data_IF_338493108060
#
_entry.id   IF_338493108060
#
_cell.length_a   1.000
_cell.length_b   1.000
_cell.length_c   1.000
_cell.angle_alpha   90.00
_cell.angle_beta   90.00
_cell.angle_gamma   90.00
#
_symmetry.space_group_name_H-M   'P 1'
#
loop_
_entity.id
_entity.type
_entity.pdbx_description
1 polymer ?
#
# COMPACT_ATOMS: atom_id res chain seq x y z
N UNK A 1 48.27 13.11 21.44
CA UNK A 1 48.26 12.34 20.46
C UNK A 1 47.69 11.08 20.35
N UNK A 2 47.17 11.05 19.19
CA UNK A 2 46.46 9.61 19.02
C UNK A 2 46.96 8.39 17.50
N UNK A 3 47.52 7.77 19.04
CA UNK A 3 48.21 6.40 18.22
C UNK A 3 46.99 6.05 16.65
N UNK A 4 47.48 6.54 15.26
CA UNK A 4 46.71 5.67 14.24
C UNK A 4 47.18 4.72 13.89
N UNK A 5 46.48 3.45 14.79
CA UNK A 5 46.91 2.20 14.33
C UNK A 5 46.44 2.00 12.52
N UNK A 6 47.46 0.76 12.39
CA UNK A 6 47.15 0.71 10.82
C UNK A 6 47.34 -0.76 10.66
N UNK A 7 46.13 -1.37 10.84
CA UNK A 7 46.21 -2.80 11.40
C UNK A 7 46.17 -3.76 9.82
N UNK A 8 45.99 -3.59 8.98
CA UNK A 8 45.87 -3.73 7.59
C UNK A 8 47.14 -3.68 6.71
N UNK A 9 47.81 -4.70 6.79
CA UNK A 9 48.84 -4.77 5.82
C UNK A 9 49.27 -5.82 5.00
N UNK A 10 49.87 -5.29 3.80
CA UNK A 10 49.98 -6.13 2.51
C UNK A 10 51.23 -7.29 2.80
N UNK A 11 50.09 -7.98 2.15
CA UNK A 11 51.26 -9.54 2.04
C UNK A 11 52.38 -10.16 1.32
N UNK A 12 52.07 -9.25 0.02
CA UNK A 12 53.39 -9.38 -1.09
C UNK A 12 54.29 -9.48 -0.69
N UNK A 13 55.51 -9.80 -0.40
CA UNK A 13 56.88 -10.52 -0.64
C UNK A 13 57.77 -9.14 -1.44
N UNK A 14 58.21 -8.34 -0.17
CA UNK A 14 59.14 -7.12 -1.24
C UNK A 14 58.09 -5.69 -1.12
N UNK A 15 57.06 -5.68 -0.62
CA UNK A 15 55.98 -4.63 -0.43
C UNK A 15 56.10 -3.50 0.23
N UNK A 16 56.20 -2.09 0.37
CA UNK A 16 56.39 -1.32 1.52
C UNK A 16 55.26 -1.02 2.22
N UNK A 17 54.35 -1.50 2.03
CA UNK A 17 53.02 -1.38 2.94
C UNK A 17 52.66 -2.54 3.90
N UNK A 18 53.82 -3.86 3.18
CA UNK A 18 53.50 -5.07 4.28
C UNK A 18 54.23 -4.55 6.14
N UNK A 19 55.14 -3.13 6.41
CA UNK A 19 55.09 -3.10 7.67
C UNK A 19 54.88 -1.96 7.86
N UNK A 20 54.04 -0.86 7.23
CA UNK A 20 53.24 0.10 7.19
C UNK A 20 51.93 0.10 7.79
N UNK A 21 51.41 -0.68 6.64
CA UNK A 21 49.76 -0.81 6.83
C UNK A 21 49.35 -0.06 6.04
N UNK A 22 47.64 -0.26 6.35
CA UNK A 22 46.58 1.17 6.12
C UNK A 22 45.47 0.89 7.33
N UNK A 23 44.80 2.02 7.33
CA UNK A 23 44.10 2.40 8.22
C UNK A 23 42.79 1.81 8.02
N UNK A 24 42.52 1.48 6.89
CA UNK A 24 41.31 0.54 6.20
C UNK A 24 41.60 -0.37 5.25
N UNK A 25 40.45 -1.80 5.32
CA UNK A 25 41.07 -2.83 4.37
C UNK A 25 40.56 -2.11 3.40
N UNK A 26 39.56 -1.32 3.27
CA UNK A 26 39.11 -0.36 1.61
C UNK A 26 40.81 0.12 0.84
N UNK A 27 41.59 0.29 1.42
CA UNK A 27 42.40 1.57 1.43
C UNK A 27 43.90 0.05 1.05
N UNK A 28 44.03 -0.87 1.25
CA UNK A 28 44.63 -2.25 1.03
C UNK A 28 44.18 -2.60 0.22
N UNK A 29 42.80 -2.95 -0.33
CA UNK A 29 42.24 -3.37 -1.44
C UNK A 29 42.47 -2.60 -2.90
N UNK A 30 42.27 -1.10 -2.65
CA UNK A 30 42.70 -0.30 -3.90
C UNK A 30 44.62 -0.28 -4.40
N UNK A 31 45.36 -0.81 -2.91
CA UNK A 31 46.75 -1.01 -3.14
C UNK A 31 47.07 -1.93 -3.77
N UNK A 32 46.32 -3.29 -3.54
CA UNK A 32 46.63 -4.35 -4.52
C UNK A 32 46.22 -4.56 -5.20
N UNK A 33 45.01 -3.79 -5.85
CA UNK A 33 44.30 -3.99 -7.09
C UNK A 33 45.37 -2.90 -7.92
N UNK A 34 45.84 -1.41 -7.39
CA UNK A 34 46.97 -0.88 -8.36
C UNK A 34 48.07 -1.47 -8.99
N UNK A 35 48.61 -2.34 -7.50
CA UNK A 35 50.29 -1.93 -7.50
C UNK A 35 50.21 -3.63 -7.65
N UNK A 36 49.57 -5.04 -7.49
CA UNK A 36 49.98 -6.02 -7.17
C UNK A 36 49.13 -6.88 -8.31
N UNK A 37 47.97 -6.37 -8.75
CA UNK A 37 47.39 -7.05 -10.58
C UNK A 37 47.07 -8.54 -10.55
N UNK A 38 46.65 -9.23 -9.52
CA UNK A 38 46.33 -10.94 -9.51
C UNK A 38 45.39 -10.98 -9.89
N UNK A 39 45.00 -11.43 -10.85
CA UNK A 39 44.13 -12.12 -12.01
C UNK A 39 43.39 -12.85 -10.46
N UNK A 40 41.79 -12.77 -10.41
CA UNK A 40 41.27 -13.65 -9.60
C UNK A 40 40.77 -14.84 -10.32
N UNK A 41 41.84 -15.97 -10.23
CA UNK A 41 41.21 -17.14 -10.74
C UNK A 41 40.16 -17.61 -10.65
N UNK A 42 39.01 -18.04 -11.76
CA UNK A 42 37.37 -18.14 -11.83
C UNK A 42 37.71 -19.49 -10.66
N UNK A 43 37.09 -19.94 -9.54
CA UNK A 43 37.09 -20.89 -8.88
C UNK A 43 36.20 -22.01 -9.30
N UNK A 44 37.00 -23.21 -10.24
CA UNK A 44 36.74 -24.20 -10.65
C UNK A 44 35.03 -24.88 -9.47
N UNK A 45 33.76 -25.30 -10.23
CA UNK A 45 32.96 -25.54 -9.40
C UNK A 45 33.30 -26.17 -8.42
N UNK A 46 33.51 -25.59 -6.91
CA UNK A 46 33.92 -26.13 -5.52
C UNK A 46 32.45 -26.74 -4.62
N UNK A 47 32.18 -27.94 -4.65
CA UNK A 47 30.92 -28.72 -3.49
C UNK A 47 30.98 -27.45 -2.52
N UNK A 48 30.30 -26.71 -2.12
CA UNK A 48 30.45 -25.46 -0.98
C UNK A 48 30.09 -26.46 0.17
N UNK A 49 30.41 -27.06 1.53
CA UNK A 49 29.96 -26.65 2.37
C UNK A 49 29.30 -25.87 3.16
N UNK A 50 28.11 -26.62 4.13
CA UNK A 50 27.24 -25.27 4.84
C UNK A 50 28.33 -24.46 5.55
N UNK A 51 28.86 -24.07 6.59
CA UNK A 51 29.22 -23.58 7.16
C UNK A 51 29.70 -21.80 5.71
N UNK A 52 31.21 -22.73 4.97
CA UNK A 52 30.99 -21.54 4.03
C UNK A 52 30.24 -20.54 3.49
N UNK A 53 28.85 -21.41 3.12
CA UNK A 53 27.87 -21.24 2.77
C UNK A 53 27.33 -19.71 3.71
N UNK A 54 27.16 -19.83 4.61
CA UNK A 54 26.75 -18.82 5.71
C UNK A 54 27.64 -18.12 6.00
N UNK A 55 29.08 -18.30 5.95
CA UNK A 55 29.95 -16.89 6.04
C UNK A 55 29.64 -16.21 4.69
N UNK A 56 29.78 -16.61 3.46
CA UNK A 56 29.41 -16.02 2.21
C UNK A 56 28.23 -14.96 2.01
N UNK A 57 26.72 -15.82 2.85
CA UNK A 57 25.84 -14.75 3.19
C UNK A 57 26.13 -13.79 4.04
N UNK A 58 26.75 -13.83 4.95
CA UNK A 58 27.17 -12.74 5.74
C UNK A 58 28.08 -11.69 5.15
N UNK A 59 28.83 -12.39 4.31
CA UNK A 59 29.63 -10.87 3.50
C UNK A 59 28.74 -10.39 2.91
N UNK A 60 27.88 -10.70 1.99
CA UNK A 60 27.35 -10.14 1.17
C UNK A 60 25.85 -9.04 1.47
N UNK A 61 25.89 -9.93 2.83
CA UNK A 61 24.49 -8.74 3.69
C UNK A 61 25.74 -7.52 3.86
N UNK A 62 26.57 -7.91 4.48
CA UNK A 62 27.77 -6.69 5.10
C UNK A 62 28.31 -5.72 3.99
N UNK A 63 28.24 -6.41 2.65
CA UNK A 63 28.59 -5.85 1.39
C UNK A 63 27.39 -4.61 0.99
N UNK A 64 26.18 -5.08 1.33
CA UNK A 64 24.76 -4.05 0.97
C UNK A 64 24.42 -3.36 1.54
N UNK A 65 25.26 -3.05 3.30
CA UNK A 65 24.97 -2.51 3.96
C UNK A 65 25.84 -0.97 3.53
N UNK A 66 27.19 -1.72 3.30
CA UNK A 66 27.99 -0.48 3.26
C UNK A 66 27.98 0.12 1.65
N UNK A 67 27.09 -0.36 0.75
CA UNK A 67 26.42 0.03 -0.91
C UNK A 67 27.38 -0.73 -1.31
N UNK A 68 28.36 -1.60 -1.07
CA UNK A 68 29.89 -2.23 -2.28
C UNK A 68 29.02 -2.99 -3.22
N UNK A 69 28.62 -2.40 -3.82
CA UNK A 69 27.85 -2.92 -5.51
C UNK A 69 29.06 -4.15 -6.30
N UNK A 70 30.18 -3.73 -6.12
CA UNK A 70 31.44 -4.04 -6.60
C UNK A 70 31.65 -5.73 -6.48
N UNK A 71 31.60 -6.07 -4.76
CA UNK A 71 31.85 -6.63 -4.67
C UNK A 71 30.75 -8.00 -4.23
N UNK A 72 29.76 -7.14 -4.42
CA UNK A 72 28.26 -7.96 -4.52
C UNK A 72 27.83 -8.57 -5.85
N UNK A 73 28.63 -7.98 -7.22
CA UNK A 73 28.82 -8.10 -8.64
C UNK A 73 29.54 -9.36 -8.92
N UNK A 74 30.81 -9.51 -8.13
CA UNK A 74 31.86 -10.20 -8.24
C UNK A 74 31.48 -11.91 -7.91
N UNK A 75 30.97 -11.73 -7.04
CA UNK A 75 30.24 -13.07 -6.15
C UNK A 75 29.17 -13.53 -6.33
N UNK A 76 28.23 -12.61 -7.76
CA UNK A 76 26.68 -12.81 -7.80
C UNK A 76 26.66 -14.38 -8.33
N UNK A 77 27.26 -14.97 -8.80
CA UNK A 77 27.21 -16.91 -9.44
C UNK A 77 27.21 -17.36 -7.57
N UNK A 78 28.30 -17.21 -7.06
CA UNK A 78 28.16 -17.84 -5.77
C UNK A 78 27.16 -17.35 -5.22
N UNK A 79 26.61 -16.52 -5.01
CA UNK A 79 25.23 -16.09 -4.39
C UNK A 79 23.72 -16.94 -4.80
N UNK A 80 23.90 -17.63 -5.71
CA UNK A 80 22.65 -18.12 -6.61
C UNK A 80 22.03 -18.84 -5.47
N UNK A 81 22.21 -18.92 -3.88
CA UNK A 81 21.31 -20.15 -3.23
C UNK A 81 20.85 -18.81 -1.97
N UNK A 82 21.23 -17.78 -2.63
CA UNK A 82 21.01 -16.47 -1.45
C UNK A 82 20.23 -15.30 -2.07
N UNK A 83 19.90 -14.71 -3.58
CA UNK A 83 19.78 -13.85 -4.23
C UNK A 83 18.83 -13.23 -3.47
N UNK A 84 17.57 -13.92 -3.32
CA UNK A 84 16.48 -13.40 -2.88
C UNK A 84 16.42 -12.80 -1.49
N UNK A 85 17.16 -13.56 -0.76
CA UNK A 85 17.19 -13.19 0.74
C UNK A 85 18.38 -11.69 0.57
N UNK A 86 19.23 -11.34 -0.64
CA UNK A 86 20.34 -10.50 -0.41
C UNK A 86 19.17 -9.35 -0.71
N UNK A 87 18.48 -9.62 -1.74
CA UNK A 87 17.19 -8.62 -2.66
C UNK A 87 16.53 -8.07 -1.01
N UNK A 88 15.39 -9.23 -0.48
CA UNK A 88 15.16 -8.83 0.90
C UNK A 88 15.86 -7.52 1.68
N UNK A 89 17.23 -8.24 2.31
CA UNK A 89 17.87 -7.43 2.81
C UNK A 89 18.18 -6.16 2.46
N UNK A 90 18.84 -6.20 0.96
CA UNK A 90 19.13 -4.75 0.71
C UNK A 90 17.89 -3.93 0.70
N UNK A 91 16.61 -4.86 0.20
CA UNK A 91 15.41 -3.79 0.72
C UNK A 91 14.57 -3.27 2.17
N UNK A 92 15.05 -4.19 3.14
CA UNK A 92 15.07 -3.40 4.33
C UNK A 92 16.15 -2.62 4.56
N UNK A 93 17.24 -3.06 4.63
CA UNK A 93 18.54 -1.76 4.86
C UNK A 93 18.57 -0.56 4.21
N UNK A 94 17.22 -0.19 3.05
CA UNK A 94 17.40 1.36 2.29
C UNK A 94 18.75 1.66 1.52
N UNK A 95 18.89 0.22 0.74
CA UNK A 95 20.29 -0.03 0.06
C UNK A 95 20.37 1.20 -1.04
N UNK A 96 21.32 1.97 -1.46
CA UNK A 96 21.53 2.97 -2.59
C UNK A 96 20.53 1.86 -4.10
N UNK A 97 20.11 3.17 -4.61
CA UNK A 97 19.54 2.85 -6.19
C UNK A 97 20.09 1.61 -7.04
N UNK A 98 21.67 2.09 -7.46
CA UNK A 98 22.45 0.77 -8.16
C UNK A 98 22.97 -0.29 -7.40
N UNK A 99 22.26 -0.70 -6.49
CA UNK A 99 22.23 -1.72 -5.33
C UNK A 99 20.99 -2.55 -5.60
N UNK A 100 20.05 -1.74 -5.67
CA UNK A 100 18.64 -2.50 -5.42
C UNK A 100 18.80 -2.70 -7.55
N UNK A 101 19.20 -1.56 -8.10
CA UNK A 101 18.99 -2.16 -9.75
C UNK A 101 19.78 -3.49 -9.99
N UNK A 102 21.15 -3.81 -9.43
CA UNK A 102 21.59 -4.64 -9.79
C UNK A 102 20.95 -5.76 -9.28
N UNK A 103 20.42 -6.15 -8.45
CA UNK A 103 19.74 -7.05 -7.60
C UNK A 103 18.37 -7.30 -8.26
N UNK A 104 17.58 -6.66 -8.48
CA UNK A 104 16.31 -6.59 -9.73
C UNK A 104 16.82 -7.10 -10.74
N UNK A 105 17.32 -6.88 -11.74
CA UNK A 105 18.05 -6.90 -13.18
C UNK A 105 18.07 -8.79 -12.91
N UNK A 106 18.45 -8.90 -11.97
CA UNK A 106 19.43 -10.68 -11.53
C UNK A 106 18.48 -11.37 -10.51
N UNK A 107 17.52 -10.70 -10.53
CA UNK A 107 16.58 -11.37 -9.22
C UNK A 107 15.64 -12.53 -10.42
N UNK A 108 15.01 -13.99 -9.73
CA UNK A 108 14.22 -14.75 -10.46
C UNK A 108 13.11 -14.59 -10.46
N UNK A 109 12.70 -13.39 -10.25
CA UNK A 109 11.33 -12.55 -10.29
C UNK A 109 11.07 -11.25 -11.44
N UNK A 110 12.32 -10.95 -11.98
CA UNK A 110 12.04 -9.61 -12.99
C UNK A 110 11.19 -10.12 -13.86
N UNK A 111 10.31 -9.11 -14.37
CA UNK A 111 9.03 -8.96 -15.24
C UNK A 111 9.20 -9.53 -16.47
N UNK A 112 10.65 -9.27 -17.16
CA UNK A 112 10.91 -9.76 -18.18
C UNK A 112 11.52 -11.68 -18.34
N UNK A 113 11.04 -12.12 -17.03
CA UNK A 113 10.59 -13.73 -17.26
C UNK A 113 9.17 -14.01 -17.47
N UNK A 114 8.50 -12.92 -17.37
CA UNK A 114 6.62 -13.79 -17.44
C UNK A 114 6.26 -13.93 -18.58
N UNK A 115 7.52 -13.55 -19.73
CA UNK A 115 6.99 -14.70 -20.89
C UNK A 115 7.05 -15.83 -21.07
N UNK A 116 7.24 -16.34 -19.70
CA UNK A 116 7.36 -18.04 -19.38
C UNK A 116 6.21 -18.02 -18.43
N UNK A 117 5.45 -18.96 -18.51
CA UNK A 117 4.24 -19.20 -17.87
C UNK A 117 4.33 -20.56 -16.36
N UNK A 118 5.76 -20.01 -16.17
CA UNK A 118 6.01 -21.08 -14.99
C UNK A 118 5.35 -20.48 -14.07
N UNK A 119 4.02 -21.05 -13.62
CA UNK A 119 3.91 -20.58 -11.68
C UNK A 119 5.17 -20.37 -11.00
N UNK A 120 5.14 -19.50 -10.53
CA UNK A 120 6.47 -19.63 -9.25
C UNK A 120 6.04 -20.43 -8.10
N UNK A 121 7.14 -21.21 -7.44
CA UNK A 121 7.15 -22.16 -6.58
C UNK A 121 6.60 -21.43 -5.49
N UNK A 122 6.03 -22.41 -4.37
CA UNK A 122 5.33 -21.73 -3.31
C UNK A 122 6.06 -20.89 -2.51
N UNK A 123 7.65 -21.39 -2.48
CA UNK A 123 9.00 -20.88 -1.98
C UNK A 123 9.11 -19.31 -2.50
N UNK A 124 9.21 -19.44 -3.94
CA UNK A 124 9.30 -18.01 -4.49
C UNK A 124 8.27 -17.10 -4.23
N UNK A 125 7.15 -17.39 -4.46
CA UNK A 125 6.16 -16.19 -3.87
C UNK A 125 5.92 -15.93 -2.40
N UNK A 126 6.41 -16.33 -1.51
CA UNK A 126 6.42 -16.38 -0.17
C UNK A 126 7.65 -15.34 -0.58
N UNK A 127 8.67 -15.43 -0.64
CA UNK A 127 9.42 -14.57 -0.80
C UNK A 127 8.93 -13.46 -1.55
N UNK A 128 8.67 -13.39 -2.37
CA UNK A 128 8.33 -12.14 -3.70
C UNK A 128 7.68 -11.48 -2.42
N UNK A 129 6.18 -12.08 -1.73
CA UNK A 129 5.51 -11.15 -0.78
C UNK A 129 6.49 -10.65 0.57
N UNK A 130 7.42 -11.43 1.04
CA UNK A 130 8.29 -10.60 1.72
C UNK A 130 9.38 -9.38 1.39
N UNK A 131 9.65 -9.13 0.04
CA UNK A 131 10.39 -8.47 -0.74
C UNK A 131 8.93 -7.02 -0.99
N UNK A 132 8.02 -7.53 -1.33
CA UNK A 132 7.06 -6.47 -1.38
C UNK A 132 6.23 -6.03 -0.20
N UNK A 133 5.74 -6.22 0.91
CA UNK A 133 6.14 -6.27 2.11
C UNK A 133 7.31 -5.07 2.58
N UNK A 134 8.39 -5.69 2.91
CA UNK A 134 9.42 -4.61 3.13
C UNK A 134 9.37 -3.34 2.51
N UNK A 135 9.15 -3.58 0.81
CA UNK A 135 9.22 -2.67 -0.10
C UNK A 135 8.22 -1.22 0.64
N UNK A 136 6.63 -1.79 0.70
CA UNK A 136 6.26 -0.86 1.24
C UNK A 136 6.28 -0.34 2.42
N UNK A 137 6.76 -1.28 3.65
CA UNK A 137 7.19 -0.32 4.80
C UNK A 137 8.52 0.06 4.44
N UNK A 138 9.07 0.13 4.12
CA UNK A 138 9.95 0.98 3.36
C UNK A 138 9.76 2.54 2.42
N UNK A 139 8.78 2.43 1.67
CA UNK A 139 8.15 3.49 1.15
C UNK A 139 9.21 3.51 -0.36
N UNK A 140 9.55 1.91 -1.04
CA UNK A 140 10.15 2.23 -1.97
C UNK A 140 9.60 1.35 -2.96
N UNK A 141 8.94 2.48 -3.50
CA UNK A 141 7.93 2.19 -5.26
C UNK A 141 9.04 1.75 -6.08
N UNK A 142 9.91 2.09 -6.11
CA UNK A 142 10.97 1.38 -7.57
C UNK A 142 10.96 -0.27 -7.11
N UNK A 143 10.83 -0.48 -6.17
CA UNK A 143 10.80 -2.36 -5.85
C UNK A 143 9.62 -2.60 -6.19
N UNK A 144 8.34 -1.76 -5.57
CA UNK A 144 6.77 -2.17 -5.91
C UNK A 144 7.01 -2.11 -7.83
N UNK A 145 7.26 -1.18 -8.24
CA UNK A 145 7.60 -1.20 -9.63
C UNK A 145 7.94 -2.06 -10.46
N UNK A 146 9.25 -2.36 -9.76
CA UNK A 146 9.73 -3.93 -10.88
C UNK A 146 8.98 -4.96 -10.34
N UNK A 147 8.33 -5.19 -9.20
CA UNK A 147 7.59 -6.63 -9.07
C UNK A 147 6.14 -6.63 -9.15
N UNK A 148 5.02 -7.29 -9.88
CA UNK A 148 4.19 -6.83 -9.81
C UNK A 148 3.17 -7.35 -9.16
N UNK A 149 2.02 -7.08 -7.82
CA UNK A 149 1.46 -8.15 -6.95
C UNK A 149 0.61 -9.46 -7.49
N UNK A 150 0.38 -8.71 -9.07
CA UNK A 150 -0.45 -10.32 -9.45
C UNK A 150 0.41 -11.58 -9.47
N UNK A 151 2.03 -11.73 -9.24
CA UNK A 151 2.49 -11.92 -9.41
C UNK A 151 2.23 -13.23 -8.34
N UNK A 152 1.87 -12.53 -7.03
CA UNK A 152 1.22 -13.41 -5.99
C UNK A 152 0.40 -14.43 -6.44
N UNK A 153 -0.54 -14.09 -7.05
CA UNK A 153 -1.90 -15.14 -7.59
C UNK A 153 -1.24 -16.46 -8.33
N UNK A 154 0.46 -16.58 -8.44
CA UNK A 154 0.73 -17.14 -9.03
C UNK A 154 0.87 -18.74 -7.85
N UNK A 155 0.65 -18.25 -6.99
CA UNK A 155 1.00 -19.26 -5.59
C UNK A 155 -0.05 -20.46 -5.93
N UNK A 156 -0.01 -22.06 -5.72
CA UNK A 156 -1.03 -22.72 -5.77
C UNK A 156 -2.03 -23.21 -4.50
N UNK A 157 -2.83 -23.86 -4.49
CA UNK A 157 -4.34 -23.85 -3.70
C UNK A 157 -3.46 -24.96 -2.85
N UNK A 158 -3.79 -24.54 -1.31
CA UNK A 158 -3.71 -25.52 -0.30
C UNK A 158 -4.60 -26.30 0.53
N UNK A 159 -5.15 -27.25 0.02
CA UNK A 159 -6.08 -28.09 0.58
C UNK A 159 -5.60 -28.20 2.13
N UNK A 160 -6.91 -27.85 2.77
CA UNK A 160 -6.48 -27.85 4.44
C UNK A 160 -7.65 -28.43 4.75
N UNK A 161 -7.86 -29.71 5.05
CA UNK A 161 -8.88 -30.32 5.97
C UNK A 161 -9.59 -29.94 6.77
N UNK A 162 -9.45 -28.96 7.76
CA UNK A 162 -10.41 -28.71 8.27
C UNK A 162 -10.77 -26.74 8.02
N UNK A 163 -10.14 -25.90 7.01
CA UNK A 163 -10.39 -24.61 6.93
C UNK A 163 -11.24 -24.02 5.01
N UNK A 164 -11.04 -25.73 4.30
CA UNK A 164 -11.45 -25.32 2.69
C UNK A 164 -9.97 -25.25 1.83
N UNK A 165 -9.93 -24.88 0.50
CA UNK A 165 -8.84 -24.57 0.31
C UNK A 165 -8.73 -22.91 0.38
N UNK A 166 -7.73 -22.66 0.52
CA UNK A 166 -7.02 -21.41 0.87
C UNK A 166 -5.99 -21.68 -0.28
N UNK A 167 -6.36 -19.93 -0.93
CA UNK A 167 -5.25 -19.11 -2.17
C UNK A 167 -4.60 -18.47 -1.04
N UNK A 168 -2.96 -18.94 -0.73
CA UNK A 168 -2.25 -17.75 0.19
C UNK A 168 -1.62 -17.01 -0.74
N UNK A 169 -1.84 -16.90 -2.19
CA UNK A 169 -1.51 -15.77 -2.91
C UNK A 169 -2.61 -14.73 -2.98
N UNK A 170 -4.36 -14.85 -2.53
CA UNK A 170 -4.62 -13.95 -2.67
C UNK A 170 -4.77 -13.09 -1.32
N UNK A 171 -4.58 -14.04 -0.34
CA UNK A 171 -4.36 -13.74 1.13
C UNK A 171 -3.18 -12.63 1.52
N UNK A 172 -2.17 -13.48 0.63
CA UNK A 172 -0.68 -12.42 0.98
C UNK A 172 -0.69 -10.93 -0.02
N UNK A 173 -1.34 -10.70 -1.32
CA UNK A 173 -1.85 -9.58 -2.19
C UNK A 173 -2.74 -8.55 -1.20
N UNK A 174 -4.10 -9.41 -0.58
CA UNK A 174 -4.81 -8.79 -0.20
C UNK A 174 -4.42 -7.54 1.11
N UNK A 175 -3.01 -8.58 1.66
CA UNK A 175 -2.36 -7.58 2.71
C UNK A 175 -1.48 -6.67 2.25
N UNK A 176 -0.86 -6.98 0.94
CA UNK A 176 0.06 -6.06 0.24
C UNK A 176 -1.00 -4.86 -0.43
N UNK A 177 -2.04 -5.31 -0.59
CA UNK A 177 -2.75 -4.24 -0.87
C UNK A 177 -3.59 -3.17 0.18
N UNK A 178 -3.88 -3.51 1.96
CA UNK A 178 -4.35 -3.19 2.18
C UNK A 178 -3.05 -2.56 3.44
N UNK A 179 -1.17 -3.19 3.17
CA UNK A 179 -0.40 -2.26 3.80
C UNK A 179 -0.48 -1.12 3.06
N UNK A 180 -0.53 -1.38 1.50
CA UNK A 180 0.02 -0.19 0.87
C UNK A 180 -1.11 1.16 0.87
N UNK A 181 -2.34 0.95 1.02
CA UNK A 181 -3.95 2.01 1.44
C UNK A 181 -3.27 2.32 2.69
N UNK A 182 -3.03 1.73 3.64
CA UNK A 182 -3.07 2.47 5.02
C UNK A 182 -1.94 3.03 5.15
N UNK A 183 -0.66 3.11 4.34
CA UNK A 183 0.83 3.90 4.37
C UNK A 183 0.48 5.09 3.46
N UNK A 184 -0.35 5.30 2.68
CA UNK A 184 -1.53 6.33 2.16
C UNK A 184 -0.10 7.02 0.98
N UNK A 185 0.91 6.01 0.18
CA UNK A 185 2.46 6.51 0.07
C UNK A 185 1.78 6.76 -1.87
N UNK A 186 1.77 7.93 -2.43
CA UNK A 186 1.51 8.18 -3.42
C UNK A 186 1.98 7.55 -4.30
N UNK A 187 3.72 7.18 -4.81
CA UNK A 187 3.99 6.33 -5.90
C UNK A 187 3.61 5.09 -5.03
N UNK A 188 3.68 4.59 -4.20
CA UNK A 188 3.42 3.06 -4.29
C UNK A 188 2.35 3.13 -4.79
N UNK A 189 1.09 3.61 -4.00
CA UNK A 189 -0.10 3.83 -4.45
C UNK A 189 -0.71 3.50 -5.86
N UNK A 190 -0.19 4.64 -6.33
CA UNK A 190 0.10 4.73 -7.94
C UNK A 190 0.24 3.39 -8.65
N UNK A 191 1.45 2.96 -8.48
CA UNK A 191 1.70 1.49 -8.97
C UNK A 191 0.91 0.43 -8.63
N UNK A 192 -0.15 -0.06 -7.92
CA UNK A 192 -0.37 -1.34 -6.85
C UNK A 192 -1.88 -0.61 -7.50
N UNK A 193 -2.65 0.79 -7.11
CA UNK A 193 -4.02 0.39 -7.75
C UNK A 193 -4.29 0.12 -9.34
N UNK A 194 -3.95 0.04 -10.35
CA UNK A 194 -4.17 -0.72 -11.54
C UNK A 194 -4.01 -1.90 -11.54
N UNK A 195 -3.40 -2.83 -10.92
CA UNK A 195 -3.55 -4.39 -9.99
C UNK A 195 -4.61 -4.73 -9.33
N UNK A 196 -5.35 -4.10 -8.65
CA UNK A 196 -6.07 -4.33 -7.68
C UNK A 196 -7.12 -4.87 -8.59
N UNK A 197 -7.86 -6.36 -8.35
CA UNK A 197 -8.81 -6.86 -8.52
C UNK A 197 -10.28 -6.04 -8.17
N UNK A 198 -11.18 -5.67 -9.19
CA UNK A 198 -12.46 -4.65 -8.91
C UNK A 198 -12.67 -4.99 -7.68
N UNK A 199 -13.34 -6.33 -6.90
CA UNK A 199 -13.90 -6.53 -6.02
C UNK A 199 -13.23 -6.50 -5.00
N UNK A 200 -11.49 -6.06 -5.14
CA UNK A 200 -11.03 -5.79 -3.55
C UNK A 200 -11.16 -3.98 -3.67
N UNK A 201 -11.36 -2.81 -5.00
CA UNK A 201 -11.27 -1.82 -4.63
C UNK A 201 -12.13 -1.30 -4.19
N UNK A 202 -12.95 -1.38 -3.59
CA UNK A 202 -13.85 -1.13 -2.52
C UNK A 202 -13.26 -0.95 -1.06
N UNK A 203 -12.69 -2.24 -0.84
CA UNK A 203 -12.27 -2.50 0.55
C UNK A 203 -10.65 -1.29 0.50
N UNK A 204 -10.13 -1.34 -0.38
CA UNK A 204 -9.00 -0.46 -0.80
C UNK A 204 -9.19 0.84 -0.02
N UNK A 205 -10.50 1.24 -1.24
CA UNK A 205 -10.50 2.66 -0.86
C UNK A 205 -10.73 2.69 0.59
N UNK A 206 -11.79 1.89 1.40
CA UNK A 206 -12.05 1.72 2.75
C UNK A 206 -10.48 1.90 3.94
N UNK A 207 -9.80 1.67 3.78
CA UNK A 207 -8.21 1.42 3.74
C UNK A 207 -7.48 2.83 3.49
N UNK A 208 -7.26 3.38 2.42
CA UNK A 208 -7.17 4.50 2.21
C UNK A 208 -7.32 5.42 2.99
N UNK A 209 -8.69 5.73 3.44
CA UNK A 209 -9.13 6.82 3.89
C UNK A 209 -9.18 6.53 5.71
N UNK A 210 -8.18 7.66 6.06
CA UNK A 210 -8.16 8.22 7.51
C UNK A 210 -9.25 7.15 8.31
N UNK A 211 -8.94 6.96 9.50
CA UNK A 211 -9.87 6.44 10.11
C UNK A 211 -10.22 7.74 11.29
N UNK A 212 -10.14 8.82 11.17
CA UNK A 212 -10.35 10.36 11.69
C UNK A 212 -9.92 11.71 10.85
N UNK A 213 -11.05 12.56 10.98
CA UNK A 213 -10.20 13.56 9.84
C UNK A 213 -9.21 13.91 10.17
N UNK A 214 -7.69 13.77 9.47
CA UNK A 214 -6.46 14.45 10.24
C UNK A 214 -5.85 14.94 8.68
N UNK A 215 -5.42 16.30 8.96
CA UNK A 215 -5.40 17.11 7.75
C UNK A 215 -3.89 16.23 6.79
N UNK A 216 -3.45 16.05 7.64
CA UNK A 216 -1.36 15.34 6.68
C UNK A 216 -2.54 13.65 6.36
N UNK A 217 -2.96 12.96 6.92
CA UNK A 217 -3.67 12.10 6.18
C UNK A 217 -4.80 11.89 5.14
N UNK A 218 -5.32 13.58 5.64
CA UNK A 218 -6.43 13.48 4.14
C UNK A 218 -5.54 14.09 2.92
N UNK A 219 -4.70 14.82 3.23
CA UNK A 219 -3.84 15.33 2.05
C UNK A 219 -3.08 14.51 1.41
N UNK A 220 -2.41 13.25 1.90
CA UNK A 220 -1.97 11.72 1.81
C UNK A 220 -2.65 11.07 0.70
N UNK A 221 -4.23 10.90 1.38
CA UNK A 221 -5.51 10.26 0.82
C UNK A 221 -5.59 10.83 -1.01
N UNK A 222 -5.81 12.96 -1.12
CA UNK A 222 -5.85 13.07 -1.98
C UNK A 222 -4.84 12.82 -3.13
N UNK A 223 -3.87 13.14 -2.99
CA UNK A 223 -2.72 12.70 -3.50
C UNK A 223 -2.75 11.37 -3.88
N UNK A 224 -2.50 10.29 -3.25
CA UNK A 224 -3.11 8.95 -3.86
C UNK A 224 -4.33 8.63 -4.71
N UNK A 225 -5.51 9.64 -4.90
CA UNK A 225 -6.39 9.64 -5.53
C UNK A 225 -5.91 9.91 -6.52
N UNK A 226 -5.29 11.27 -6.80
CA UNK A 226 -5.10 11.52 -8.14
C UNK A 226 -3.88 10.58 -9.01
N UNK A 227 -3.23 9.91 -8.18
CA UNK A 227 -2.47 8.89 -9.04
C UNK A 227 -3.28 7.78 -9.75
N UNK A 228 -4.73 7.57 -8.99
CA UNK A 228 -5.46 6.68 -9.69
C UNK A 228 -7.10 7.03 -10.09
N UNK A 229 -7.35 8.03 -10.17
CA UNK A 229 -8.76 8.70 -10.86
C UNK A 229 -9.33 8.67 -11.99
N UNK A 230 -7.99 8.12 -12.90
CA UNK A 230 -8.60 8.15 -13.92
C UNK A 230 -8.60 6.66 -14.66
N UNK A 231 -8.90 5.79 -13.77
CA UNK A 231 -8.85 3.94 -13.81
C UNK A 231 -10.06 4.26 -13.81
N UNK A 232 -10.97 3.00 -14.81
CA UNK A 232 -12.28 2.50 -14.83
C UNK A 232 -12.91 2.41 -13.38
N UNK A 233 -11.82 1.74 -12.57
CA UNK A 233 -12.70 1.23 -11.26
C UNK A 233 -13.06 2.20 -10.47
N UNK A 234 -12.28 3.22 -10.43
CA UNK A 234 -12.63 4.49 -9.56
C UNK A 234 -13.63 5.00 -9.76
N UNK A 235 -13.81 5.45 -11.35
CA UNK A 235 -14.40 5.85 -11.93
C UNK A 235 -16.28 5.27 -11.41
N UNK A 236 -16.30 4.08 -11.74
CA UNK A 236 -17.51 3.43 -11.67
C UNK A 236 -17.86 3.39 -10.30
N UNK A 237 -17.26 3.33 -9.43
CA UNK A 237 -17.04 3.15 -7.50
C UNK A 237 -17.00 4.93 -6.79
N UNK A 238 -16.66 5.91 -7.74
CA UNK A 238 -16.94 7.13 -7.37
C UNK A 238 -18.11 7.39 -6.46
N UNK A 239 -19.17 7.18 -6.59
CA UNK A 239 -20.55 7.15 -5.72
C UNK A 239 -20.49 6.64 -4.57
N UNK A 240 -20.10 5.19 -4.90
CA UNK A 240 -19.81 4.60 -3.43
C UNK A 240 -18.70 4.73 -2.39
N UNK A 241 -17.47 5.49 -2.92
CA UNK A 241 -16.61 5.94 -2.13
C UNK A 241 -17.08 7.29 -1.73
N UNK A 242 -17.91 7.86 -2.28
CA UNK A 242 -18.30 9.25 -1.57
C UNK A 242 -19.55 8.34 -0.31
N UNK A 243 -19.73 7.08 0.05
CA UNK A 243 -20.86 7.03 0.93
C UNK A 243 -19.41 6.23 1.85
N UNK A 244 -18.58 5.65 1.32
CA UNK A 244 -17.99 5.02 2.53
C UNK A 244 -17.46 6.16 3.15
N UNK A 245 -16.94 7.36 2.36
CA UNK A 245 -15.96 8.17 3.15
C UNK A 245 -16.52 8.66 4.19
N UNK A 246 -17.90 8.84 3.98
CA UNK A 246 -19.12 9.54 5.02
C UNK A 246 -18.99 8.83 6.33
N UNK A 247 -19.43 7.37 5.77
CA UNK A 247 -19.05 6.05 7.19
C UNK A 247 -18.12 6.69 7.63
N UNK A 248 -16.55 6.48 7.04
CA UNK A 248 -15.45 6.35 7.91
C UNK A 248 -14.56 7.48 8.37
N UNK A 249 -14.77 9.01 8.03
CA UNK A 249 -14.19 9.96 8.12
C UNK A 249 -14.90 11.39 7.94
N UNK A 250 -15.90 10.99 7.25
CA UNK A 250 -16.46 12.54 7.30
C UNK A 250 -15.67 13.72 6.59
N UNK A 251 -14.38 13.55 5.86
CA UNK A 251 -13.77 14.27 5.33
C UNK A 251 -14.38 15.49 4.08
N UNK A 252 -14.13 16.52 4.45
CA UNK A 252 -15.00 17.52 3.63
C UNK A 252 -13.87 17.85 2.33
N UNK A 253 -12.99 18.05 2.83
CA UNK A 253 -11.37 18.30 1.41
C UNK A 253 -11.68 16.98 0.59
N UNK A 254 -11.53 15.74 0.88
CA UNK A 254 -11.83 14.07 0.19
C UNK A 254 -13.23 14.50 -0.39
N UNK A 255 -14.28 15.06 -0.20
CA UNK A 255 -15.56 14.92 -0.76
C UNK A 255 -15.20 15.79 -1.63
N UNK A 256 -15.47 17.06 -1.30
CA UNK A 256 -15.05 17.94 -2.67
C UNK A 256 -14.33 17.87 -3.41
N UNK A 257 -13.40 16.62 -3.64
CA UNK A 257 -12.85 16.20 -4.86
C UNK A 257 -13.36 15.01 -5.32
N UNK A 258 -14.27 14.25 -4.69
CA UNK A 258 -15.08 13.13 -5.10
C UNK A 258 -16.37 13.33 -6.04
N UNK A 259 -17.18 14.87 -5.72
CA UNK A 259 -17.87 15.76 -6.01
C UNK A 259 -17.62 16.05 -7.56
N UNK A 260 -16.04 16.72 -7.31
CA UNK A 260 -15.77 17.39 -8.35
C UNK A 260 -15.55 16.24 -9.65
N UNK A 261 -15.00 14.68 -9.24
CA UNK A 261 -15.03 13.64 -9.80
C UNK A 261 -15.96 12.65 -10.78
N UNK A 262 -17.67 13.90 -9.86
CA UNK A 262 -18.83 12.94 -10.60
C UNK A 262 -19.70 12.29 -9.22
N UNK A 263 -19.04 12.13 -8.51
CA UNK A 263 -19.66 11.97 -7.01
C UNK A 263 -21.28 12.64 -7.35
N UNK A 264 -22.39 12.28 -7.06
CA UNK A 264 -23.89 12.87 -6.75
C UNK A 264 -24.01 12.69 -5.30
N UNK A 265 -24.50 13.68 -4.22
CA UNK A 265 -25.04 13.62 -3.02
C UNK A 265 -25.95 12.58 -2.62
N UNK A 266 -26.99 12.50 -3.72
CA UNK A 266 -28.04 11.84 -3.50
C UNK A 266 -27.75 10.29 -3.75
N UNK A 267 -26.77 9.69 -4.85
CA UNK A 267 -26.38 8.58 -5.44
C UNK A 267 -27.39 8.58 -6.30
N UNK A 268 -27.09 7.36 -7.17
CA UNK A 268 -27.78 6.38 -8.00
C UNK A 268 -28.84 6.09 -8.26
N UNK A 269 -28.83 5.41 -6.85
CA UNK A 269 -30.06 4.46 -7.06
C UNK A 269 -30.72 4.28 -5.65
N UNK A 270 -32.48 4.20 -5.56
CA UNK A 270 -33.58 4.45 -4.77
C UNK A 270 -33.19 3.44 -3.58
N UNK A 271 -32.17 3.06 -3.34
CA UNK A 271 -31.91 2.72 -2.02
C UNK A 271 -32.10 3.46 -0.69
N UNK A 272 -32.40 4.65 -0.68
CA UNK A 272 -32.39 5.62 0.16
C UNK A 272 -31.12 5.42 1.23
N UNK A 273 -30.01 4.49 0.40
CA UNK A 273 -28.49 4.75 0.92
C UNK A 273 -27.72 5.59 0.74
N UNK A 274 -27.58 7.24 0.89
CA UNK A 274 -26.83 8.46 0.47
C UNK A 274 -25.77 8.33 1.20
N UNK A 275 -24.80 9.43 1.20
CA UNK A 275 -23.46 9.40 1.52
C UNK A 275 -23.88 10.29 2.82
N UNK A 276 -24.95 11.26 2.94
CA UNK A 276 -25.74 11.74 3.98
C UNK A 276 -26.25 10.61 5.09
N UNK A 277 -26.81 9.75 4.52
CA UNK A 277 -27.68 8.87 5.75
C UNK A 277 -26.27 7.73 5.87
N UNK A 278 -24.64 7.49 5.19
CA UNK A 278 -23.66 7.08 6.08
C UNK A 278 -23.33 8.09 6.82
N UNK A 279 -22.86 9.33 7.01
CA UNK A 279 -22.24 10.12 7.77
C UNK A 279 -23.37 10.38 9.12
N UNK A 280 -24.49 10.02 8.91
CA UNK A 280 -25.40 9.80 10.36
C UNK A 280 -25.24 9.02 11.12
N UNK A 281 -25.46 7.60 10.61
CA UNK A 281 -25.16 6.78 12.11
C UNK A 281 -23.91 7.46 13.08
N UNK A 282 -23.02 8.67 12.25
CA UNK A 282 -21.39 8.57 13.32
C UNK A 282 -21.85 9.99 14.54
N UNK A 283 -21.68 10.70 15.24
CA UNK A 283 -22.33 11.51 16.27
C UNK A 283 -21.10 12.72 16.54
N UNK A 284 -20.01 12.70 15.67
CA UNK A 284 -18.85 13.90 16.34
C UNK A 284 -18.73 14.96 15.04
N UNK A 285 -18.38 15.85 15.55
CA UNK A 285 -18.35 17.13 14.76
C UNK A 285 -17.83 16.94 13.42
N UNK A 286 -17.38 16.47 13.26
CA UNK A 286 -17.23 16.14 11.52
C UNK A 286 -18.47 15.61 11.01
N UNK A 287 -19.32 14.65 11.24
CA UNK A 287 -20.21 13.87 10.75
C UNK A 287 -21.00 15.57 10.62
N UNK A 288 -21.38 16.31 11.48
CA UNK A 288 -22.46 17.55 11.67
C UNK A 288 -22.13 18.25 10.63
N UNK A 289 -20.75 18.18 10.42
CA UNK A 289 -20.15 19.19 9.58
C UNK A 289 -20.31 18.96 8.32
N UNK A 290 -19.69 17.73 7.99
CA UNK A 290 -20.35 16.80 6.86
C UNK A 290 -21.44 16.60 6.67
N UNK A 291 -22.66 16.45 6.93
CA UNK A 291 -23.61 16.45 6.66
C UNK A 291 -24.14 17.38 6.13
N UNK A 292 -23.90 18.86 7.07
CA UNK A 292 -24.13 20.53 6.74
C UNK A 292 -23.59 20.74 5.01
N UNK A 293 -22.38 19.74 4.71
CA UNK A 293 -21.80 20.50 3.55
C UNK A 293 -22.45 19.96 2.62
N UNK A 294 -23.23 18.59 2.74
CA UNK A 294 -23.63 17.85 1.81
C UNK A 294 -25.28 18.46 1.31
N UNK A 295 -25.47 19.06 2.58
CA UNK A 295 -27.01 19.82 2.38
C UNK A 295 -26.58 20.95 1.18
N UNK A 296 -25.60 21.82 1.75
CA UNK A 296 -25.22 22.65 0.91
C UNK A 296 -24.79 21.94 -0.64
N UNK A 297 -24.34 21.14 -1.05
CA UNK A 297 -24.17 20.43 -1.91
C UNK A 297 -25.45 19.98 -2.48
N UNK A 298 -26.69 20.28 -2.30
CA UNK A 298 -27.91 19.73 -2.92
C UNK A 298 -27.98 18.37 -2.38
N UNK A 299 -27.66 17.78 -1.02
CA UNK A 299 -28.03 16.51 -0.76
C UNK A 299 -29.79 16.57 -0.23
N UNK A 300 -31.01 15.32 -0.62
CA UNK A 300 -32.31 15.18 -0.83
C UNK A 300 -32.34 14.80 0.74
N UNK A 301 -33.00 15.86 1.70
CA UNK A 301 -33.27 14.71 3.31
C UNK A 301 -34.41 14.25 3.28
N UNK A 302 -34.94 14.30 1.96
CA UNK A 302 -36.52 12.98 2.44
C UNK A 302 -36.50 11.79 2.05
N UNK A 303 -35.06 11.22 1.60
CA UNK A 303 -34.76 9.89 1.43
C UNK A 303 -35.21 9.25 2.84
N UNK A 304 -35.65 7.97 2.80
CA UNK A 304 -35.14 7.03 3.77
C UNK A 304 -34.62 5.94 4.00
N UNK A 305 -33.77 5.23 4.42
CA UNK A 305 -32.95 4.09 4.79
C UNK A 305 -34.24 2.71 5.69
N UNK A 306 -33.86 1.78 5.32
CA UNK A 306 -34.71 0.83 6.10
C UNK A 306 -35.88 1.28 6.84
N UNK A 307 -36.97 2.56 6.70
CA UNK A 307 -38.06 3.12 6.92
C UNK A 307 -37.25 4.24 7.90
N UNK A 308 -35.80 4.45 8.01
CA UNK A 308 -35.49 5.57 9.34
C UNK A 308 -35.30 6.41 8.25
N UNK A 309 -35.82 8.10 8.82
CA UNK A 309 -35.59 9.23 8.34
C UNK A 309 -34.22 9.59 8.76
N UNK A 310 -33.51 10.32 8.34
CA UNK A 310 -32.89 11.54 9.22
C UNK A 310 -32.50 11.58 10.48
N UNK A 311 -33.71 11.98 10.93
CA UNK A 311 -33.76 12.46 12.32
C UNK A 311 -34.25 11.51 13.16
N UNK A 312 -33.75 10.58 12.55
CA UNK A 312 -33.79 9.13 13.61
C UNK A 312 -32.61 8.86 13.90
N UNK A 313 -31.61 9.09 13.19
CA UNK A 313 -30.30 8.73 12.97
C UNK A 313 -29.71 9.31 14.65
N UNK A 314 -28.21 8.58 14.84
CA UNK A 314 -27.30 9.17 16.19
C UNK A 314 -26.74 10.63 15.63
N UNK A 315 -26.63 11.12 14.53
CA UNK A 315 -26.00 12.50 14.38
C UNK A 315 -27.03 13.26 15.13
N UNK A 316 -28.54 13.03 14.47
CA UNK A 316 -29.49 13.87 14.93
C UNK A 316 -29.86 14.38 16.57
N UNK A 317 -29.60 13.61 17.69
CA UNK A 317 -29.08 13.82 18.87
C UNK A 317 -28.43 14.98 19.30
N UNK A 318 -26.94 14.71 18.32
CA UNK A 318 -25.63 15.89 18.85
C UNK A 318 -25.74 16.50 18.07
N UNK A 319 -26.34 17.05 16.99
CA UNK A 319 -26.39 17.89 15.70
C UNK A 319 -26.29 19.08 16.54
N UNK A 320 -27.40 19.60 17.48
CA UNK A 320 -27.57 20.98 18.64
C UNK A 320 -25.92 21.08 19.42
N UNK A 321 -25.54 20.14 19.83
CA UNK A 321 -24.16 19.74 20.44
C UNK A 321 -23.03 20.32 19.77
N UNK A 322 -22.97 19.92 18.76
CA UNK A 322 -22.15 20.55 17.43
C UNK A 322 -21.93 21.95 16.98
N UNK A 323 -23.32 22.21 16.14
CA UNK A 323 -23.47 23.01 15.36
C UNK A 323 -24.19 24.63 16.05
N UNK A 324 -24.54 23.95 17.24
CA UNK A 324 -25.63 25.38 17.94
C UNK A 324 -27.01 25.49 17.29
N UNK A 325 -27.57 24.62 16.00
CA UNK A 325 -28.95 24.07 15.90
C UNK A 325 -28.82 22.66 16.06
N UNK A 326 -31.07 22.16 15.66
CA UNK A 326 -31.14 21.19 15.94
C UNK A 326 -30.90 20.44 14.30
N UNK A 327 -30.90 19.68 13.97
CA UNK A 327 -30.76 19.33 12.74
C UNK A 327 -32.25 19.13 12.25
N UNK A 328 -33.43 19.46 12.86
CA UNK A 328 -34.85 19.76 12.02
C UNK A 328 -35.11 20.99 11.96
N UNK A 329 -33.83 22.06 12.11
CA UNK A 329 -34.11 23.84 11.81
C UNK A 329 -32.92 23.99 10.81
N UNK A 330 -32.06 23.08 10.56
CA UNK A 330 -31.55 22.80 9.30
C UNK A 330 -31.71 22.80 8.30
N UNK A 331 -32.81 21.31 8.42
CA UNK A 331 -33.64 20.88 7.48
C UNK A 331 -34.71 21.88 7.11
N UNK A 332 -35.60 22.58 7.70
CA UNK A 332 -36.59 23.77 7.41
C UNK A 332 -36.11 24.26 7.11
N UNK A 333 -34.28 25.27 7.00
CA UNK A 333 -33.84 26.21 6.22
C UNK A 333 -33.94 25.66 5.11
N UNK A 334 -33.63 24.43 4.72
CA UNK A 334 -33.04 24.06 3.25
C UNK A 334 -34.15 23.68 2.82
N UNK A 335 -35.31 23.07 3.51
CA UNK A 335 -36.55 22.83 2.55
C UNK A 335 -37.35 24.53 1.83
N UNK A 336 -37.15 25.39 2.84
CA UNK A 336 -37.87 26.90 2.26
C UNK A 336 -37.01 27.01 1.18
N UNK A 337 -35.40 26.78 1.05
CA UNK A 337 -34.21 27.30 -0.13
C UNK A 337 -34.89 26.58 -1.03
N UNK A 338 -35.39 25.41 -1.43
CA UNK A 338 -35.89 24.56 -2.44
C UNK A 338 -37.77 25.19 -2.98
N UNK A 339 -37.67 26.24 -2.79
CA UNK A 339 -38.82 26.87 -3.85
C UNK A 339 -38.36 28.42 -4.46
N UNK A 340 -37.89 28.64 -4.83
CA UNK A 340 -37.34 29.66 -6.24
C UNK A 340 -37.98 29.15 -7.59
N UNK A 341 -38.41 29.79 -8.18
CA UNK A 341 -38.98 29.19 -9.23
C UNK A 341 -38.31 28.39 -10.48
N UNK A 342 -38.70 27.88 -11.27
CA UNK A 342 -37.66 26.76 -12.15
C UNK A 342 -37.61 27.54 -13.38
N UNK A 343 -36.69 27.36 -14.06
CA UNK A 343 -36.42 27.44 -15.67
C UNK A 343 -35.57 26.26 -16.14
N UNK A 344 -35.97 25.50 -17.01
CA UNK A 344 -35.52 24.66 -18.14
C UNK A 344 -34.65 23.75 -17.98
N UNK A 345 -35.39 22.61 -17.84
CA UNK A 345 -35.10 20.95 -18.76
C UNK A 345 -33.35 20.64 -18.93
N UNK A 346 -32.87 19.40 -18.59
CA UNK A 346 -32.07 19.17 -19.47
C UNK A 346 -32.68 17.47 -19.75
N UNK A 347 -32.51 16.75 -20.59
CA UNK A 347 -33.67 15.49 -20.49
C UNK A 347 -32.56 14.24 -20.03
N UNK A 348 -33.30 13.39 -19.65
CA UNK A 348 -32.72 12.18 -18.75
C UNK A 348 -31.89 10.81 -20.41
N UNK A 349 -30.76 11.31 -19.95
CA UNK A 349 -29.92 10.08 -20.68
C UNK A 349 -30.19 8.73 -20.30
N UNK A 350 -30.84 7.84 -20.23
CA UNK A 350 -31.18 6.83 -20.32
C UNK A 350 -29.80 5.85 -20.52
N UNK A 351 -29.20 5.55 -19.62
CA UNK A 351 -28.24 4.24 -19.71
C UNK A 351 -29.02 3.31 -18.98
N UNK A 352 -28.96 2.17 -19.88
CA UNK A 352 -29.68 0.74 -19.60
C UNK A 352 -28.55 0.08 -18.61
N UNK A 353 -29.39 -0.41 -17.70
CA UNK A 353 -28.64 -1.17 -16.35
C UNK A 353 -27.83 -2.28 -16.63
N UNK A 354 -26.76 -2.57 -16.95
CA UNK A 354 -25.83 -3.45 -16.84
C UNK A 354 -25.52 -4.20 -15.68
N UNK A 355 -26.14 -5.53 -15.11
CA UNK A 355 -25.35 -6.01 -13.84
C UNK A 355 -24.91 -6.04 -13.43
N UNK A 356 -24.66 -5.10 -11.89
CA UNK A 356 -23.50 -5.39 -10.87
C UNK A 356 -24.35 -5.39 -9.60
N UNK A 357 -23.40 -6.63 -8.98
CA UNK A 357 -24.11 -6.99 -7.54
C UNK A 357 -23.61 -5.95 -6.32
N UNK A 358 -24.37 -5.50 -5.70
CA UNK A 358 -24.03 -5.00 -4.57
C UNK A 358 -23.35 -5.39 -3.46
N UNK A 359 -22.45 -4.83 -3.08
CA UNK A 359 -22.06 -5.35 -1.69
C UNK A 359 -22.18 -4.72 -0.57
N UNK A 360 -23.58 -5.59 -0.26
CA UNK A 360 -24.51 -5.20 1.19
C UNK A 360 -23.67 -5.23 2.32
N UNK A 361 -23.46 -3.94 2.58
CA UNK A 361 -22.55 -3.48 3.65
C UNK A 361 -23.98 -3.72 5.10
N UNK A 362 -23.75 -5.25 5.82
CA UNK A 362 -24.25 -4.88 7.35
C UNK A 362 -23.61 -4.31 8.16
N UNK A 363 -24.49 -3.36 8.65
CA UNK A 363 -23.92 -2.64 9.63
C UNK A 363 -23.94 -3.27 11.05
N UNK A 364 -24.27 -4.07 11.16
CA UNK A 364 -24.00 -5.40 12.20
C UNK A 364 -22.65 -5.60 12.57
N UNK A 365 -21.83 -5.62 11.66
CA UNK A 365 -20.73 -6.88 11.53
C UNK A 365 -19.71 -5.78 11.77
N UNK A 366 -19.86 -4.68 12.14
CA UNK A 366 -18.19 -3.36 12.09
C UNK A 366 -18.17 -3.24 13.24
N UNK A 367 -19.61 -2.62 14.23
CA UNK A 367 -19.73 -2.19 15.51
C UNK A 367 -18.82 -2.91 16.69
N UNK A 368 -18.51 -4.02 16.22
CA UNK A 368 -17.91 -5.22 17.29
C UNK A 368 -16.43 -5.54 16.59
N UNK A 369 -15.58 -4.58 16.66
CA UNK A 369 -14.11 -4.87 17.10
C UNK A 369 -13.06 -3.87 17.32
N UNK A 370 -14.02 -3.07 18.43
CA UNK A 370 -12.99 -1.69 19.45
C UNK A 370 -12.70 -2.90 20.67
N UNK A 371 -12.81 -3.94 20.66
CA UNK A 371 -12.05 -4.93 22.08
C UNK A 371 -11.34 -6.32 21.62
N UNK A 372 -10.87 -6.36 19.91
CA UNK A 372 -9.87 -7.33 19.72
C UNK A 372 -8.75 -7.13 19.25
N UNK A 373 -8.37 -5.75 20.50
CA UNK A 373 -6.47 -5.09 20.40
C UNK A 373 -6.07 -5.97 20.96
N UNK A 374 -6.23 -7.34 21.99
CA UNK A 374 -5.67 -8.58 22.25
C UNK A 374 -5.07 -9.63 21.66
N UNK A 375 -5.65 -9.81 20.28
CA UNK A 375 -5.44 -11.28 20.08
C UNK A 375 -4.26 -11.12 18.74
N UNK A 376 -3.48 -10.60 18.80
CA UNK A 376 -2.38 -11.01 17.95
C UNK A 376 -0.79 -10.42 18.99
N UNK A 377 -0.64 -11.17 20.45
CA UNK A 377 0.82 -11.02 20.53
C UNK A 377 1.68 -12.39 19.54
N UNK A 378 2.68 -12.34 18.91
CA UNK A 378 3.38 -12.65 18.02
C UNK A 378 4.79 -12.79 18.92
N UNK A 379 4.79 -13.38 20.24
CA UNK A 379 6.31 -13.88 21.20
C UNK A 379 5.91 -15.19 21.12
N UNK A 380 6.93 -16.13 19.87
CA UNK A 380 7.23 -17.05 20.14
C UNK A 380 7.80 -17.92 18.72
#
# INVERSE_FOLDING_TARGET
MKSHSRPFKCDQEGCSFAQLGFSTQAHLRTHHAQYHGQKFEKPRALKYRKSKRQELKVILIDAIREGDVQTVRDMWDLAKPFRTTLLLAAVQERSSGPMLDMLIERAPYAADNVMTQKSLSRKHAYDLYCILKAAIATDNATIVGAFGIQQLLSSRLIQDRKKGDIFLGQVWMSNIINMAATRRNPHVVGIIAPQIPNIDFGLFMARIFPTKPDEEAEMATIQCIHRFRHLRAYKESVLDILKLLGFRCCSIPIAKLLLEDGAYPDGTHNTGYTALFAAAANTDRNSAEFIKFLLEQGAEISFTWKGQGLSDRPAARTFQKWLGLSLDDLINMYKKDQHPETPSQSPPLTVEPESYRSLEWDDEAIAGNEEQSDIFDWSN
#
